data_IF_766268724380
#
_entry.id   IF_766268724380
#
_cell.length_a   1.000
_cell.length_b   1.000
_cell.length_c   1.000
_cell.angle_alpha   90.00
_cell.angle_beta   90.00
_cell.angle_gamma   90.00
#
_symmetry.space_group_name_H-M   'P 1'
#
loop_
_entity.id
_entity.type
_entity.pdbx_description
1 polymer ?
#
# COMPACT_ATOMS: atom_id res chain seq x y z
N UNK A 1 15.19 -4.42 -7.91
CA UNK A 1 13.91 -3.42 -8.14
C UNK A 1 13.82 -3.94 -6.34
N UNK A 2 12.65 -2.44 -5.70
CA UNK A 2 12.02 -2.10 -4.71
C UNK A 2 11.16 -1.37 -5.22
N UNK A 3 9.78 -2.04 -5.41
CA UNK A 3 8.32 -1.74 -5.18
C UNK A 3 8.02 -0.74 -4.02
N UNK A 4 7.75 0.56 -4.12
CA UNK A 4 7.24 1.31 -2.83
C UNK A 4 6.19 1.93 -3.13
N UNK A 5 5.09 1.69 -2.17
CA UNK A 5 3.66 2.54 -2.26
C UNK A 5 3.85 4.06 -2.54
N UNK A 6 3.40 4.92 -3.20
CA UNK A 6 3.73 6.55 -3.36
C UNK A 6 2.06 6.73 -3.16
N UNK A 7 1.19 6.31 -2.99
CA UNK A 7 -0.15 6.82 -2.95
C UNK A 7 -0.36 6.56 -1.30
N UNK A 8 -1.10 8.32 -1.01
CA UNK A 8 -1.09 8.50 0.44
C UNK A 8 -3.01 7.30 0.73
N UNK A 9 -2.53 6.98 2.12
CA UNK A 9 -4.46 6.64 2.59
C UNK A 9 -5.23 7.25 2.54
N UNK A 10 -6.28 6.90 2.80
CA UNK A 10 -7.30 7.85 3.22
C UNK A 10 -7.34 8.32 4.58
N UNK A 11 -7.59 9.37 4.56
CA UNK A 11 -7.53 10.23 5.98
C UNK A 11 -8.49 8.96 7.68
N UNK A 12 -9.24 8.74 6.81
CA UNK A 12 -10.00 7.80 7.84
C UNK A 12 -9.10 6.55 8.34
N UNK A 13 -8.25 6.24 7.40
CA UNK A 13 -7.20 4.62 7.59
C UNK A 13 -6.14 5.54 8.25
N UNK A 14 -5.66 6.66 7.70
CA UNK A 14 -4.25 7.21 8.79
C UNK A 14 -4.79 7.27 9.93
N UNK A 15 -6.01 7.62 10.37
CA UNK A 15 -6.65 8.06 12.14
C UNK A 15 -6.60 6.75 12.26
N UNK A 16 -7.10 5.81 11.83
CA UNK A 16 -7.14 4.22 12.29
C UNK A 16 -5.72 3.78 13.13
N UNK A 17 -4.77 3.94 12.13
CA UNK A 17 -3.62 3.54 12.14
C UNK A 17 -3.07 4.21 12.81
N UNK A 18 -3.01 5.86 13.27
CA UNK A 18 -2.64 6.48 14.32
C UNK A 18 -2.25 6.26 15.44
N UNK A 19 -2.96 5.19 15.89
CA UNK A 19 -3.01 4.46 17.54
C UNK A 19 -1.47 3.51 17.50
N UNK A 20 -1.39 3.32 16.48
CA UNK A 20 -0.62 2.04 16.40
C UNK A 20 1.12 2.40 15.90
N UNK A 21 1.08 3.65 15.23
CA UNK A 21 2.08 4.26 14.59
C UNK A 21 1.75 5.67 13.42
N UNK A 22 3.49 6.47 13.28
CA UNK A 22 2.48 7.03 12.10
C UNK A 22 3.10 6.52 11.24
N UNK A 23 3.20 7.64 9.87
CA UNK A 23 2.90 7.30 8.72
C UNK A 23 4.13 7.20 8.52
N UNK A 24 4.94 6.54 7.51
CA UNK A 24 6.38 6.90 7.41
C UNK A 24 6.45 7.64 5.39
N UNK A 25 7.22 8.25 5.42
CA UNK A 25 7.52 9.20 4.15
C UNK A 25 8.48 7.95 3.20
N UNK A 26 8.49 7.62 2.12
CA UNK A 26 9.72 7.02 1.75
C UNK A 26 10.56 8.40 1.17
N UNK A 27 11.49 8.04 1.62
CA UNK A 27 12.88 8.87 1.26
C UNK A 27 14.29 8.41 0.79
N UNK A 28 13.92 6.92 -0.17
CA UNK A 28 15.20 6.60 -0.69
C UNK A 28 14.72 6.97 -2.12
N UNK A 29 16.29 7.20 -2.32
CA UNK A 29 16.75 7.65 -3.86
C UNK A 29 17.53 6.61 -3.94
N UNK A 30 17.38 5.99 -5.68
CA UNK A 30 17.78 4.78 -5.81
C UNK A 30 17.09 4.26 -7.38
N UNK A 31 18.41 3.91 -8.46
CA UNK A 31 17.25 4.14 -9.66
C UNK A 31 16.52 2.35 -9.97
N UNK A 32 16.74 1.96 -8.36
CA UNK A 32 15.85 0.36 -8.42
C UNK A 32 14.41 0.73 -7.94
N UNK A 33 13.82 1.63 -7.73
CA UNK A 33 13.04 1.69 -6.78
C UNK A 33 12.36 2.76 -7.61
N UNK A 34 10.81 1.66 -7.71
CA UNK A 34 9.52 2.34 -8.62
C UNK A 34 8.73 2.80 -7.00
N UNK A 35 8.25 3.24 -7.82
CA UNK A 35 7.45 4.40 -7.47
C UNK A 35 5.35 4.20 -7.58
N UNK A 36 4.73 2.81 -7.20
CA UNK A 36 3.93 3.18 -7.61
C UNK A 36 2.51 3.23 -6.60
N UNK A 37 1.32 3.56 -7.31
CA UNK A 37 0.08 3.87 -6.55
C UNK A 37 -0.58 1.66 -6.34
N UNK A 38 0.22 1.66 -5.00
CA UNK A 38 -0.08 -0.30 -4.90
C UNK A 38 -1.11 0.01 -3.73
N UNK A 39 -2.10 0.83 -3.64
CA UNK A 39 -3.04 0.48 -2.20
C UNK A 39 -4.23 0.18 -3.03
N UNK A 40 -5.08 -0.98 -2.30
CA UNK A 40 -6.14 -1.42 -2.79
C UNK A 40 -7.48 -1.11 -1.87
N UNK A 41 -8.55 -1.32 -2.23
CA UNK A 41 -9.47 -0.46 -1.89
C UNK A 41 -9.79 -1.36 -0.10
N UNK A 42 -10.20 -0.14 0.68
CA UNK A 42 -10.63 -0.60 1.93
C UNK A 42 -11.30 -1.39 1.89
N UNK A 43 -10.64 -2.93 2.59
CA UNK A 43 -11.19 -4.50 2.69
C UNK A 43 -12.58 -3.88 3.66
N UNK A 44 -13.60 -4.15 3.43
CA UNK A 44 -15.18 -4.27 4.08
C UNK A 44 -14.86 -5.32 5.28
N UNK A 45 -15.15 -5.11 6.52
CA UNK A 45 -15.05 -5.54 8.10
C UNK A 45 -15.94 -7.06 8.09
N UNK A 46 -15.29 -8.14 7.59
CA UNK A 46 -16.21 -9.07 7.93
C UNK A 46 -16.98 -9.42 9.35
N UNK A 47 -18.45 -9.41 9.02
CA UNK A 47 -18.79 -9.41 10.13
C UNK A 47 -18.95 -10.30 10.69
N UNK A 48 -18.21 -11.01 11.38
CA UNK A 48 -17.63 -12.25 12.26
C UNK A 48 -16.54 -11.44 12.99
N UNK A 49 -15.50 -10.46 12.57
CA UNK A 49 -13.86 -9.81 13.07
C UNK A 49 -14.63 -9.24 14.44
N UNK A 50 -14.35 -9.33 15.43
CA UNK A 50 -14.42 -8.28 16.28
C UNK A 50 -13.53 -7.40 16.40
N UNK A 51 -12.17 -7.32 15.34
CA UNK A 51 -11.40 -5.95 15.24
C UNK A 51 -11.70 -5.40 14.31
N UNK A 52 -11.77 -4.28 14.42
CA UNK A 52 -11.80 -3.18 13.53
C UNK A 52 -11.02 -2.85 12.65
N UNK A 53 -10.38 -3.65 12.02
CA UNK A 53 -9.32 -3.24 11.50
C UNK A 53 -9.86 -2.73 10.35
N UNK A 54 -9.43 -2.07 10.06
CA UNK A 54 -9.70 -0.86 8.31
C UNK A 54 -7.66 -1.07 7.53
N UNK A 55 -7.75 -2.72 7.36
CA UNK A 55 -6.40 -2.90 6.87
C UNK A 55 -5.50 -1.94 5.59
N UNK A 56 -4.84 -1.40 5.93
CA UNK A 56 -3.94 -0.77 4.47
C UNK A 56 -3.33 -2.52 4.13
N UNK A 57 -3.72 -2.45 2.87
CA UNK A 57 -3.31 -3.28 1.76
C UNK A 57 -2.81 -3.08 0.66
N UNK A 58 -1.93 -4.04 0.24
CA UNK A 58 -1.68 -3.44 -1.68
C UNK A 58 -2.87 -4.13 -2.38
N UNK A 59 -3.28 -3.63 -3.52
CA UNK A 59 -3.82 -4.72 -4.89
C UNK A 59 -2.92 -5.20 -5.50
N UNK A 60 -3.60 -6.84 -5.49
CA UNK A 60 -2.85 -7.91 -5.95
C UNK A 60 -2.58 -7.48 -7.34
N UNK A 61 -3.53 -7.11 -7.84
CA UNK A 61 -3.49 -6.93 -9.90
C UNK A 61 -2.11 -5.85 -10.06
N UNK A 62 -2.69 -4.56 -8.82
CA UNK A 62 -1.81 -3.40 -9.39
C UNK A 62 -0.23 -3.71 -8.65
N UNK A 63 0.31 -4.74 -7.96
CA UNK A 63 1.39 -5.20 -7.49
C UNK A 63 1.78 -6.45 -8.98
N UNK A 64 1.02 -7.38 -9.36
CA UNK A 64 1.45 -7.93 -10.25
C UNK A 64 1.67 -6.81 -11.78
N UNK A 65 1.02 -5.97 -11.90
CA UNK A 65 1.17 -4.99 -12.90
C UNK A 65 2.83 -5.02 -12.53
N UNK A 66 2.66 -4.24 -12.10
CA UNK A 66 4.50 -3.33 -11.94
C UNK A 66 5.61 -4.57 -11.47
N UNK A 67 5.04 -5.60 -11.18
CA UNK A 67 5.92 -6.64 -11.12
C UNK A 67 6.34 -7.29 -12.70
N UNK A 68 5.02 -7.31 -13.35
CA UNK A 68 5.04 -7.59 -15.00
C UNK A 68 6.20 -6.61 -15.83
N UNK A 69 5.78 -4.93 -15.62
CA UNK A 69 6.53 -4.02 -16.20
C UNK A 69 8.31 -4.22 -16.02
N UNK A 70 8.22 -5.15 -14.83
CA UNK A 70 10.08 -4.95 -14.74
C UNK A 70 10.51 -6.46 -15.19
N UNK A 71 9.99 -7.07 -15.12
CA UNK A 71 10.44 -8.54 -15.91
C UNK A 71 10.25 -8.77 -16.95
N UNK A 72 9.32 -7.87 -18.29
CA UNK A 72 9.40 -7.52 -19.36
C UNK A 72 10.23 -6.45 -19.87
N UNK A 73 10.86 -5.87 -18.66
CA UNK A 73 11.80 -4.47 -19.07
C UNK A 73 10.83 -3.24 -19.75
N UNK A 74 9.76 -3.28 -19.22
CA UNK A 74 8.51 -2.34 -20.03
C UNK A 74 8.76 -1.20 -18.52
#
# INVERSE_FOLDING_TARGET
YILVNKQEPSKELIDNYSEEGDLVQNDLEDERIIKADLLGPIADVAKKDLIRRSLIRHDSRKLAKEIFKIVNNI
#
